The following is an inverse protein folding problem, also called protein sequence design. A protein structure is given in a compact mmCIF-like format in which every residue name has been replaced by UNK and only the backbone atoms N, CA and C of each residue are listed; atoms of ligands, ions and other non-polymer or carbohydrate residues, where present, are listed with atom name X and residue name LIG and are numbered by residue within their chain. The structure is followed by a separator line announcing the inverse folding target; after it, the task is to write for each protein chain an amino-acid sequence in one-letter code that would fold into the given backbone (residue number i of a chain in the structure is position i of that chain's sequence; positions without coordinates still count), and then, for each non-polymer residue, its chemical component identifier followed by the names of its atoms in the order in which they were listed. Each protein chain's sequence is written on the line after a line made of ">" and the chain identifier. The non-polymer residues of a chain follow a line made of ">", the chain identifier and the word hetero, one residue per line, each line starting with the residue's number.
data_IF_403741740886
#
_entry.id   IF_403741740886
#
_cell.length_a   1.000
_cell.length_b   1.000
_cell.length_c   1.000
_cell.angle_alpha   90.00
_cell.angle_beta   90.00
_cell.angle_gamma   90.00
#
_symmetry.space_group_name_H-M   'P 1'
#
loop_
_entity.id
_entity.type
_entity.pdbx_description
1 polymer ?
#
# COMPACT_ATOMS: atom_id res chain seq x y z
N UNK A 1 28.15 -7.83 14.85
CA UNK A 1 28.44 -7.05 15.71
C UNK A 1 28.06 -5.49 15.11
N UNK A 2 27.58 -4.87 14.66
CA UNK A 2 27.60 -3.81 14.56
C UNK A 2 26.60 -2.62 15.05
N UNK A 3 27.40 -1.83 15.56
CA UNK A 3 26.86 -0.82 16.30
C UNK A 3 26.01 0.36 15.68
N UNK A 4 24.66 0.39 16.08
CA UNK A 4 23.64 1.37 15.76
C UNK A 4 24.41 2.54 16.39
N UNK A 5 24.73 4.07 15.88
CA UNK A 5 24.94 4.94 16.42
C UNK A 5 23.33 6.30 16.41
N UNK A 6 22.68 6.12 16.96
CA UNK A 6 21.66 7.04 17.10
C UNK A 6 22.32 8.54 16.82
N UNK A 7 22.18 9.21 15.70
CA UNK A 7 22.65 10.25 15.43
C UNK A 7 21.04 11.17 15.69
N UNK A 8 20.94 11.79 16.64
CA UNK A 8 20.27 12.71 16.93
C UNK A 8 20.10 14.35 16.07
N UNK A 9 19.91 14.52 15.28
CA UNK A 9 20.07 15.87 14.15
C UNK A 9 18.71 16.62 15.12
N UNK A 10 19.10 17.84 16.09
CA UNK A 10 18.66 18.86 16.34
C UNK A 10 18.76 19.72 15.04
N UNK A 11 17.42 19.65 13.98
CA UNK A 11 16.64 20.76 13.32
C UNK A 11 16.80 22.03 13.99
N UNK A 12 17.28 22.77 13.49
CA UNK A 12 16.81 24.52 13.72
C UNK A 12 15.68 24.10 12.85
N UNK A 13 14.63 24.51 14.07
CA UNK A 13 13.53 25.26 13.14
C UNK A 13 13.39 26.61 12.78
N UNK A 14 13.21 26.88 11.49
CA UNK A 14 12.74 28.23 11.42
C UNK A 14 11.62 28.36 11.28
N UNK A 15 11.52 29.95 12.15
CA UNK A 15 10.11 30.53 12.96
C UNK A 15 9.42 31.00 11.62
N UNK A 16 9.64 30.65 10.58
CA UNK A 16 9.25 31.68 9.69
C UNK A 16 8.04 30.79 8.59
N UNK A 17 8.26 29.51 8.46
CA UNK A 17 7.52 28.75 7.67
C UNK A 17 5.75 28.51 8.31
N UNK A 18 5.29 29.57 8.35
CA UNK A 18 3.71 29.16 8.36
C UNK A 18 3.11 28.24 7.19
N UNK A 19 2.64 27.42 7.99
CA UNK A 19 1.87 26.12 7.56
C UNK A 19 0.66 26.83 6.65
N UNK A 20 1.00 27.00 5.54
CA UNK A 20 -0.33 27.55 4.56
C UNK A 20 -1.59 26.94 5.38
N UNK A 21 -2.47 27.28 5.41
CA UNK A 21 -4.37 27.21 5.76
C UNK A 21 -4.89 26.39 5.10
N UNK A 22 -5.29 25.52 5.04
CA UNK A 22 -5.64 24.53 4.19
C UNK A 22 -7.36 25.65 3.39
N UNK A 23 -7.11 25.25 2.34
CA UNK A 23 -7.61 26.06 1.78
C UNK A 23 -9.25 26.14 1.60
N UNK A 24 -9.87 24.60 1.67
CA UNK A 24 -10.97 24.12 1.99
C UNK A 24 -11.14 23.12 2.67
N UNK A 25 -11.36 23.04 4.12
CA UNK A 25 -12.04 21.88 4.56
C UNK A 25 -13.54 21.90 5.35
N UNK A 26 -14.37 21.37 4.30
CA UNK A 26 -15.59 21.54 4.73
C UNK A 26 -15.95 19.99 4.64
N UNK A 27 -16.63 19.80 5.88
CA UNK A 27 -16.53 18.31 7.05
C UNK A 27 -15.54 17.72 8.14
N UNK A 28 -16.24 16.65 7.66
CA UNK A 28 -14.95 16.20 8.93
C UNK A 28 -13.89 15.54 8.26
N UNK A 29 -12.86 15.63 8.64
CA UNK A 29 -11.52 14.96 8.10
C UNK A 29 -11.76 13.60 7.87
N UNK A 30 -11.58 13.54 6.75
CA UNK A 30 -11.80 11.85 5.69
C UNK A 30 -9.94 10.80 5.69
N UNK A 31 -10.33 9.93 6.98
CA UNK A 31 -9.30 9.01 7.60
C UNK A 31 -9.37 7.81 6.30
N UNK A 32 -8.46 7.39 5.87
CA UNK A 32 -7.98 6.54 5.30
C UNK A 32 -7.07 5.06 5.82
N UNK A 33 -7.35 4.14 6.44
CA UNK A 33 -6.33 3.76 7.13
C UNK A 33 -5.65 2.36 5.84
N UNK A 34 -4.22 2.86 5.12
CA UNK A 34 -3.48 1.94 3.92
C UNK A 34 -2.57 1.29 4.79
N UNK A 35 -2.89 -0.22 5.01
CA UNK A 35 -2.18 -1.37 5.37
C UNK A 35 -1.83 -2.84 5.04
N UNK A 36 -0.82 -2.86 5.14
CA UNK A 36 -0.53 -4.06 4.09
C UNK A 36 1.33 -5.09 4.96
N UNK A 37 2.50 -4.77 3.91
CA UNK A 37 3.84 -5.49 3.74
C UNK A 37 4.33 -4.24 3.21
N UNK A 38 5.59 -4.74 2.83
CA UNK A 38 6.68 -3.79 2.21
C UNK A 38 6.02 -3.50 0.92
N UNK A 39 5.36 -3.59 0.51
CA UNK A 39 4.53 -3.42 -1.22
C UNK A 39 3.46 -2.51 -0.46
N UNK A 40 3.02 -2.45 0.08
CA UNK A 40 2.12 -1.38 0.76
C UNK A 40 3.16 0.11 1.48
N UNK A 41 4.25 -0.25 2.36
CA UNK A 41 5.34 0.47 2.64
C UNK A 41 5.50 0.89 1.57
N UNK A 42 5.89 0.72 0.67
CA UNK A 42 6.48 1.19 -0.92
C UNK A 42 8.05 1.13 -0.95
N UNK A 43 8.47 0.30 -2.41
CA UNK A 43 10.00 0.69 -2.69
C UNK A 43 10.40 0.78 -3.57
N UNK A 44 9.31 1.79 -4.58
CA UNK A 44 9.93 2.60 -5.75
C UNK A 44 10.34 3.85 -5.04
N UNK A 45 12.06 3.60 -5.68
CA UNK A 45 12.81 5.39 -5.64
C UNK A 45 12.12 6.16 -6.32
N UNK A 46 11.81 7.72 -6.02
CA UNK A 46 11.21 8.51 -6.56
C UNK A 46 11.99 8.73 -8.47
N UNK A 47 13.49 8.34 -8.72
CA UNK A 47 13.96 8.69 -9.99
C UNK A 47 12.99 7.22 -11.25
N UNK A 48 12.61 6.78 -10.38
CA UNK A 48 11.78 5.89 -11.14
C UNK A 48 10.45 6.10 -11.84
N UNK A 49 10.07 7.11 -11.07
CA UNK A 49 8.76 7.92 -11.76
C UNK A 49 8.47 8.74 -12.85
N UNK A 50 9.84 8.65 -13.52
CA UNK A 50 9.72 9.66 -14.85
C UNK A 50 9.23 8.74 -15.48
N UNK A 51 9.46 7.21 -15.54
CA UNK A 51 9.74 6.38 -16.16
C UNK A 51 8.15 6.17 -16.98
N UNK A 52 6.72 6.63 -15.67
CA UNK A 52 5.67 6.45 -16.28
C UNK A 52 5.51 7.54 -17.19
N UNK A 53 6.19 8.76 -17.63
CA UNK A 53 5.94 9.07 -18.94
C UNK A 53 6.86 8.83 -19.96
N UNK A 54 7.39 7.53 -20.05
CA UNK A 54 7.71 6.70 -21.48
C UNK A 54 6.60 5.28 -21.74
N UNK A 55 5.44 5.26 -20.96
CA UNK A 55 4.18 4.52 -21.38
C UNK A 55 3.74 4.32 -22.74
N UNK A 56 3.65 3.36 -22.89
CA UNK A 56 3.32 3.11 -24.51
C UNK A 56 1.68 3.67 -24.82
N UNK A 57 0.73 3.45 -23.68
CA UNK A 57 -0.52 3.97 -23.83
C UNK A 57 -0.28 5.56 -23.05
N UNK A 58 -0.33 6.70 -24.15
CA UNK A 58 -0.48 8.06 -24.03
C UNK A 58 -1.44 8.42 -22.87
N UNK A 59 -2.84 7.60 -22.22
CA UNK A 59 -3.42 8.02 -21.33
C UNK A 59 -2.65 7.85 -20.13
N UNK A 60 -1.91 6.64 -19.96
CA UNK A 60 -1.41 6.12 -18.96
C UNK A 60 0.41 7.16 -18.85
N UNK A 61 0.62 7.30 -19.77
CA UNK A 61 1.83 8.69 -19.85
C UNK A 61 1.96 10.18 -19.31
N UNK A 62 0.76 10.39 -19.96
CA UNK A 62 -0.15 11.51 -19.44
C UNK A 62 -0.30 11.65 -17.92
N UNK A 63 -0.37 11.09 -17.40
CA UNK A 63 -0.87 10.83 -15.73
C UNK A 63 0.59 11.53 -14.59
N UNK A 64 1.52 10.97 -15.72
CA UNK A 64 3.26 12.18 -14.43
C UNK A 64 2.83 13.03 -14.47
N UNK A 65 2.52 14.32 -15.60
CA UNK A 65 2.04 15.43 -15.21
C UNK A 65 1.46 15.55 -14.56
N UNK A 66 0.48 15.26 -13.02
CA UNK A 66 -0.10 15.15 -12.28
C UNK A 66 0.85 15.02 -11.21
N UNK A 67 1.71 14.77 -11.57
CA UNK A 67 3.31 13.67 -10.42
C UNK A 67 4.31 14.80 -10.25
N UNK A 68 4.16 15.96 -11.42
CA UNK A 68 5.71 16.62 -12.26
C UNK A 68 5.19 17.12 -12.73
N UNK A 69 3.87 18.28 -12.27
CA UNK A 69 3.29 20.17 -12.70
C UNK A 69 4.64 20.12 -14.07
N UNK A 70 5.63 20.34 -13.51
CA UNK A 70 6.35 21.25 -13.88
C UNK A 70 7.29 20.56 -14.62
N UNK A 71 6.80 19.31 -14.67
CA UNK A 71 8.27 18.81 -15.26
C UNK A 71 9.75 18.43 -14.01
N UNK A 72 9.77 18.69 -13.47
CA UNK A 72 11.04 19.08 -12.28
C UNK A 72 11.04 18.50 -10.67
N UNK A 73 9.82 18.98 -10.54
CA UNK A 73 9.20 19.64 -9.17
C UNK A 73 8.29 18.39 -9.10
N UNK A 74 8.57 17.29 -8.00
CA UNK A 74 7.61 16.41 -7.48
C UNK A 74 6.37 17.26 -6.66
N UNK A 75 5.19 16.36 -7.18
CA UNK A 75 3.90 17.17 -6.44
C UNK A 75 3.47 17.01 -4.52
N UNK A 76 3.36 18.01 -4.15
CA UNK A 76 3.06 17.74 -2.74
C UNK A 76 1.71 18.31 -2.60
N UNK A 77 0.57 17.98 -1.60
CA UNK A 77 -0.65 18.13 -1.35
C UNK A 77 -0.76 18.84 0.50
N UNK A 78 -1.26 19.87 0.23
CA UNK A 78 -1.42 20.47 1.87
C UNK A 78 -2.74 19.68 2.01
N UNK A 79 -3.71 19.84 1.21
CA UNK A 79 -5.21 19.17 1.46
C UNK A 79 -4.79 17.53 1.86
N UNK A 80 -4.22 16.70 1.93
CA UNK A 80 -3.84 15.37 2.16
C UNK A 80 -2.95 15.04 3.08
N UNK A 81 -3.03 14.92 4.21
CA UNK A 81 -1.64 14.09 5.38
C UNK A 81 -1.59 12.93 5.80
N UNK A 82 -0.65 12.31 5.43
CA UNK A 82 -0.03 11.31 6.14
C UNK A 82 0.74 10.81 6.94
N UNK A 83 0.13 9.91 8.06
CA UNK A 83 0.48 9.66 9.16
C UNK A 83 1.61 8.10 8.83
N UNK A 84 2.87 8.40 8.71
CA UNK A 84 4.07 6.88 8.91
C UNK A 84 5.02 6.86 9.82
N UNK A 85 4.84 6.02 10.81
CA UNK A 85 5.25 5.62 11.73
C UNK A 85 5.61 6.94 12.73
N UNK A 86 6.68 7.94 12.83
CA UNK A 86 6.90 8.88 13.28
C UNK A 86 7.07 10.30 12.31
N UNK A 87 6.50 10.00 11.17
CA UNK A 87 5.95 11.46 10.28
C UNK A 87 4.86 11.64 10.14
N UNK A 88 4.56 13.31 10.03
CA UNK A 88 3.16 13.23 10.47
C UNK A 88 3.47 14.52 9.34
N UNK A 89 3.09 14.41 8.35
CA UNK A 89 3.37 15.60 6.93
C UNK A 89 2.52 15.69 5.89
N UNK A 90 2.04 16.96 5.30
CA UNK A 90 1.46 17.05 3.95
C UNK A 90 2.33 15.69 2.85
N UNK A 91 1.48 15.23 1.56
CA UNK A 91 1.39 14.40 0.99
C UNK A 91 2.62 14.96 0.16
N UNK A 92 3.60 14.14 0.13
CA UNK A 92 4.76 14.38 -0.71
C UNK A 92 5.59 13.22 -0.75
N UNK A 93 6.64 12.42 -1.49
CA UNK A 93 7.56 11.34 -1.93
C UNK A 93 8.07 11.40 -0.17
N UNK A 94 8.82 10.01 -0.32
CA UNK A 94 9.46 9.53 1.01
C UNK A 94 8.51 8.71 2.25
N UNK A 95 7.53 8.92 1.88
CA UNK A 95 6.90 8.06 2.45
C UNK A 95 6.77 6.70 2.31
N UNK A 96 7.17 6.07 1.10
CA UNK A 96 8.07 4.83 1.48
C UNK A 96 9.07 3.98 2.00
N UNK A 97 9.50 3.17 1.46
CA UNK A 97 10.43 2.24 2.58
C UNK A 97 11.89 3.41 2.70
N UNK A 98 11.89 4.06 3.44
CA UNK A 98 13.88 4.68 3.89
C UNK A 98 14.48 4.07 3.90
N UNK A 99 14.58 2.41 3.45
CA UNK A 99 15.51 1.85 4.26
C UNK A 99 15.36 0.90 2.76
N UNK A 100 15.75 1.03 1.64
CA UNK A 100 15.94 0.12 0.58
C UNK A 100 17.16 -0.82 0.82
N UNK A 101 17.17 -1.67 0.16
CA UNK A 101 18.56 -2.57 0.51
C UNK A 101 20.05 -2.08 -0.29
N UNK A 102 19.51 -0.87 -1.04
CA UNK A 102 20.74 -0.44 -1.79
C UNK A 102 20.95 1.45 -1.48
N UNK A 103 20.55 1.69 -0.04
CA UNK A 103 20.79 3.04 0.48
C UNK A 103 20.07 4.34 -0.84
N UNK A 104 19.17 3.84 -1.72
CA UNK A 104 19.01 4.84 -2.64
C UNK A 104 17.66 6.01 -2.89
N UNK A 105 17.92 6.63 -0.93
CA UNK A 105 16.94 7.37 -0.78
C UNK A 105 15.69 7.50 -0.55
N UNK A 106 14.77 8.29 -1.13
CA UNK A 106 13.18 8.68 -0.78
C UNK A 106 12.82 7.66 -1.88
N UNK A 107 11.68 7.07 -1.45
CA UNK A 107 10.59 6.25 -1.96
C UNK A 107 9.43 6.19 -1.76
N UNK A 108 8.38 5.85 -2.95
CA UNK A 108 6.99 5.85 -2.62
C UNK A 108 6.52 4.47 -2.82
N UNK A 109 5.23 4.50 -2.26
CA UNK A 109 4.56 3.31 -2.32
C UNK A 109 2.97 3.92 -2.84
N UNK A 110 1.96 3.33 -2.97
CA UNK A 110 0.41 3.23 -3.54
C UNK A 110 0.00 5.02 -2.64
N UNK A 111 0.48 4.94 -1.63
CA UNK A 111 -0.06 6.16 -0.88
C UNK A 111 -0.29 7.58 -1.40
N UNK A 112 0.64 7.65 -2.16
CA UNK A 112 1.48 8.70 -2.92
C UNK A 112 0.53 9.22 -3.95
N UNK A 113 -0.28 8.15 -5.13
CA UNK A 113 -0.99 8.17 -5.89
C UNK A 113 -2.33 8.49 -5.27
N UNK A 114 -2.53 7.17 -4.45
CA UNK A 114 -3.92 7.26 -3.45
C UNK A 114 -4.58 8.71 -3.12
N UNK A 115 -3.33 9.23 -2.83
CA UNK A 115 -3.84 10.52 -1.75
C UNK A 115 -3.72 11.42 -2.64
N UNK A 116 -3.43 11.54 -4.17
CA UNK A 116 -3.63 12.63 -4.86
C UNK A 116 -5.16 12.61 -5.29
N UNK A 117 -5.19 11.04 -5.75
CA UNK A 117 -6.53 11.33 -6.62
C UNK A 117 -7.61 11.77 -5.29
N UNK A 118 -7.37 10.96 -4.20
CA UNK A 118 -8.78 11.24 -3.29
C UNK A 118 -8.84 12.81 -3.00
N UNK A 119 -7.10 13.61 -2.80
CA UNK A 119 -7.55 14.92 -2.71
C UNK A 119 -7.96 15.67 -3.42
N UNK A 120 -7.99 15.26 -4.86
CA UNK A 120 -8.64 15.69 -6.22
C UNK A 120 -9.85 15.35 -6.27
N UNK A 121 -10.69 14.49 -5.54
CA UNK A 121 -12.00 14.32 -5.60
C UNK A 121 -12.88 14.32 -4.28
N UNK A 122 -12.47 14.66 -3.15
CA UNK A 122 -13.17 15.53 -2.27
C UNK A 122 -12.85 16.57 -1.97
N UNK A 123 -13.91 17.42 -1.40
CA UNK A 123 -13.42 18.59 -0.60
C UNK A 123 -13.49 19.01 0.82
N UNK A 124 -13.02 17.74 1.71
CA UNK A 124 -12.60 17.53 2.67
C UNK A 124 -11.67 17.77 3.06
N UNK A 125 -10.42 17.74 3.89
CA UNK A 125 -9.18 17.16 4.30
C UNK A 125 -9.13 15.80 4.59
N UNK A 126 -8.14 15.09 4.04
CA UNK A 126 -7.97 14.13 3.91
C UNK A 126 -6.32 13.67 4.70
N UNK A 127 -6.97 12.63 5.40
CA UNK A 127 -5.44 11.65 5.90
C UNK A 127 -5.41 10.38 5.88
N UNK A 128 -4.13 9.60 5.44
CA UNK A 128 -4.00 8.76 5.17
C UNK A 128 -2.71 8.15 6.84
N UNK A 129 -3.29 7.32 6.88
CA UNK A 129 -2.74 6.51 8.30
C UNK A 129 -2.11 5.39 7.78
N UNK A 130 -1.22 5.25 7.21
CA UNK A 130 0.23 4.44 6.86
C UNK A 130 0.53 3.02 7.64
N UNK A 131 0.52 1.88 7.22
CA UNK A 131 0.86 0.87 8.58
C UNK A 131 1.39 -0.10 7.52
N UNK A 132 2.75 -0.57 6.94
CA UNK A 132 3.15 -1.57 6.33
C UNK A 132 4.25 -2.04 6.81
N UNK A 133 4.34 -2.91 7.91
CA UNK A 133 5.58 -3.25 8.03
C UNK A 133 6.55 -4.42 7.27
N UNK A 134 7.59 -4.66 6.96
CA UNK A 134 7.32 -5.70 5.90
C UNK A 134 7.79 -7.30 6.05
N UNK A 135 7.58 -8.12 5.49
CA UNK A 135 7.83 -9.76 5.38
C UNK A 135 6.95 -10.04 6.77
N UNK A 136 5.80 -9.96 6.82
CA UNK A 136 4.58 -10.17 7.09
C UNK A 136 3.42 -10.92 6.94
N UNK A 137 2.59 -11.99 7.24
CA UNK A 137 1.52 -12.48 6.69
C UNK A 137 0.54 -12.02 7.64
N UNK A 138 -0.48 -12.64 6.66
CA UNK A 138 -2.27 -12.39 7.06
C UNK A 138 -2.43 -13.21 8.54
N UNK A 139 -2.10 -14.44 8.08
CA UNK A 139 -2.94 -15.70 9.23
C UNK A 139 -2.32 -15.81 10.30
N UNK A 140 -0.70 -15.27 10.21
CA UNK A 140 -0.03 -15.37 11.66
C UNK A 140 0.10 -13.51 12.63
N UNK A 141 0.99 -13.11 11.56
CA UNK A 141 1.18 -11.56 12.08
C UNK A 141 -0.32 -10.56 12.05
N UNK A 142 -1.11 -10.22 11.05
CA UNK A 142 -2.30 -9.92 11.03
C UNK A 142 -3.31 -10.29 11.62
N UNK A 143 -3.04 -11.43 11.82
CA UNK A 143 -4.38 -12.32 12.37
C UNK A 143 -5.12 -11.41 12.97
N UNK A 144 -6.72 -11.21 12.37
CA UNK A 144 -7.63 -10.52 13.24
C UNK A 144 -8.38 -11.45 14.54
N UNK A 145 -8.52 -10.63 15.94
CA UNK A 145 -9.33 -11.43 16.67
C UNK A 145 -10.34 -12.59 16.52
N UNK A 146 -11.28 -12.25 15.87
CA UNK A 146 -12.45 -12.91 15.81
C UNK A 146 -12.06 -14.18 14.31
N UNK A 147 -10.99 -14.16 13.75
CA UNK A 147 -10.26 -15.62 13.18
C UNK A 147 -9.63 -16.50 14.00
N UNK A 148 -9.71 -16.42 15.78
CA UNK A 148 -9.65 -17.19 16.68
C UNK A 148 -7.94 -17.52 16.65
N UNK A 149 -7.83 -18.75 17.03
CA UNK A 149 -6.45 -19.39 17.23
C UNK A 149 -6.24 -19.72 15.58
N UNK A 150 -4.52 -19.79 15.58
CA UNK A 150 -4.08 -20.29 14.49
C UNK A 150 -4.42 -21.99 13.94
N UNK A 151 -4.87 -22.56 15.15
CA UNK A 151 -4.21 -24.42 15.62
C UNK A 151 -3.38 -25.05 15.09
N UNK A 152 -2.00 -24.10 15.54
CA UNK A 152 -0.94 -24.79 15.73
C UNK A 152 -0.39 -24.11 17.31
N UNK A 153 -0.80 -25.22 18.34
CA UNK A 153 -0.72 -24.76 19.42
C UNK A 153 1.26 -24.04 20.02
N UNK A 154 1.63 -24.04 19.53
CA UNK A 154 3.24 -23.79 19.69
C UNK A 154 3.32 -22.23 19.10
N UNK A 155 2.53 -22.28 18.17
CA UNK A 155 2.58 -20.68 17.69
C UNK A 155 1.46 -19.99 18.43
N UNK A 156 0.44 -20.55 18.89
CA UNK A 156 -0.84 -19.52 19.77
C UNK A 156 -0.05 -19.56 20.87
N UNK A 157 0.69 -20.16 21.78
CA UNK A 157 1.29 -19.93 22.88
C UNK A 157 2.77 -19.33 22.57
N UNK A 158 3.46 -18.62 21.11
CA UNK A 158 4.40 -18.14 21.29
C UNK A 158 3.78 -16.78 21.97
N UNK A 159 5.08 -15.78 22.47
CA UNK A 159 4.81 -14.60 23.18
C UNK A 159 6.30 -13.66 22.63
N UNK A 160 6.21 -12.78 22.25
CA UNK A 160 7.42 -11.73 22.25
C UNK A 160 8.43 -12.08 23.16
N UNK A 161 9.18 -12.03 23.10
CA UNK A 161 10.51 -11.82 24.42
C UNK A 161 10.41 -10.76 24.65
N UNK A 162 11.07 -10.76 26.12
CA UNK A 162 10.97 -9.31 26.49
C UNK A 162 12.63 -7.97 25.72
N UNK A 163 13.31 -8.87 25.18
CA UNK A 163 14.23 -8.04 24.63
C UNK A 163 13.72 -7.54 23.11
N UNK A 164 12.70 -8.52 22.52
CA UNK A 164 12.36 -8.24 21.40
C UNK A 164 11.42 -6.90 21.60
N UNK A 165 10.18 -7.21 22.43
CA UNK A 165 9.83 -6.42 22.90
C UNK A 165 9.83 -5.38 23.29
N UNK A 166 11.23 -5.14 24.39
CA UNK A 166 11.66 -3.20 24.55
C UNK A 166 12.38 -3.21 22.95
N UNK A 167 12.67 -3.40 22.53
CA UNK A 167 12.96 -2.86 21.13
C UNK A 167 12.40 -2.76 20.12
N UNK A 168 10.89 -3.51 19.64
CA UNK A 168 10.24 -3.21 18.72
C UNK A 168 8.69 -2.89 18.98
N UNK A 169 8.69 -2.95 20.09
CA UNK A 169 7.11 -2.79 20.45
C UNK A 169 7.02 -2.29 21.90
N UNK A 170 7.86 -1.25 22.57
CA UNK A 170 7.63 -0.02 23.08
C UNK A 170 7.38 -0.63 24.75
N UNK A 171 8.02 -2.16 24.92
CA UNK A 171 8.11 -3.00 26.12
C UNK A 171 7.05 -4.07 26.34
N UNK A 172 6.09 -3.91 25.18
CA UNK A 172 4.96 -4.58 25.95
C UNK A 172 5.52 -5.88 25.36
N UNK A 173 5.03 -6.87 25.88
CA UNK A 173 5.07 -8.69 25.89
C UNK A 173 3.83 -9.21 25.69
N UNK A 174 3.50 -9.32 24.40
CA UNK A 174 1.97 -9.63 24.01
C UNK A 174 2.22 -11.11 22.80
N UNK A 175 1.20 -11.43 22.06
CA UNK A 175 1.00 -12.76 21.74
C UNK A 175 1.74 -12.24 20.53
N UNK A 176 2.51 -13.28 19.59
CA UNK A 176 3.00 -13.13 18.40
C UNK A 176 2.66 -13.21 17.47
N UNK A 177 0.88 -13.99 17.36
CA UNK A 177 0.27 -14.16 16.34
C UNK A 177 -0.58 -12.72 16.73
N UNK A 178 -1.20 -12.18 15.42
CA UNK A 178 -1.57 -10.96 15.91
C UNK A 178 -1.22 -9.49 16.23
N UNK A 179 0.05 -9.52 16.10
CA UNK A 179 0.95 -8.89 16.52
C UNK A 179 0.38 -7.07 15.70
N UNK A 180 0.98 -7.32 14.08
CA UNK A 180 0.76 -6.17 13.80
C UNK A 180 -0.46 -6.36 13.59
N UNK A 181 -1.34 -6.77 13.97
CA UNK A 181 -3.22 -6.07 13.74
C UNK A 181 -3.20 -5.01 14.76
N UNK A 182 -2.65 -6.00 16.29
CA UNK A 182 -2.53 -5.22 17.27
C UNK A 182 -1.71 -3.89 17.13
N UNK A 183 -0.45 -3.38 16.69
CA UNK A 183 -0.08 -2.72 16.44
C UNK A 183 -0.57 -1.67 15.32
N UNK A 184 -0.79 -2.31 14.39
CA UNK A 184 -1.62 -1.02 13.68
C UNK A 184 -2.78 -0.30 14.06
N UNK A 185 -3.54 -1.19 14.96
CA UNK A 185 -4.84 -0.39 15.85
C UNK A 185 -4.32 0.80 17.02
N UNK A 186 -3.39 0.26 17.47
CA UNK A 186 -2.76 1.21 18.62
C UNK A 186 -2.07 2.44 17.73
N UNK A 187 -1.44 1.95 16.34
CA UNK A 187 -1.37 3.22 16.04
C UNK A 187 -1.88 4.64 15.96
N UNK A 188 -2.97 3.48 14.91
CA UNK A 188 -4.22 4.02 14.41
C UNK A 188 -4.89 5.24 15.78
N UNK A 189 -5.11 4.45 16.35
CA UNK A 189 -6.08 5.24 17.87
C UNK A 189 -4.91 6.50 18.28
N UNK A 190 -3.67 5.88 18.70
CA UNK A 190 -2.49 7.04 18.72
C UNK A 190 -2.63 8.59 18.19
N UNK A 191 -2.67 8.21 16.76
CA UNK A 191 -2.88 9.09 15.70
C UNK A 191 -4.05 9.90 15.69
N UNK A 192 -5.09 9.16 15.82
CA UNK A 192 -6.10 9.88 15.72
C UNK A 192 -6.91 10.75 17.30
N UNK A 193 -5.93 9.98 18.48
CA UNK A 193 -6.28 10.89 19.45
C UNK A 193 -5.10 11.99 19.89
N UNK A 194 -4.18 12.19 18.74
CA UNK A 194 -3.53 13.14 18.84
C UNK A 194 -3.25 14.12 17.32
N UNK A 195 -4.48 14.07 16.77
CA UNK A 195 -4.74 14.81 15.31
C UNK A 195 -4.07 16.65 15.73
N UNK A 196 -4.44 16.80 16.53
CA UNK A 196 -4.35 18.42 16.84
C UNK A 196 -2.56 18.46 16.82
N UNK A 197 -2.06 17.69 17.69
CA UNK A 197 -0.75 17.81 17.57
C UNK A 197 -0.20 17.67 16.93
N UNK A 198 -0.26 16.82 15.54
CA UNK A 198 0.70 16.04 14.35
C UNK A 198 0.13 16.97 13.43
N UNK A 199 -1.24 17.48 13.68
CA UNK A 199 -1.31 18.39 12.17
C UNK A 199 -2.29 19.56 12.84
N UNK A 200 -1.12 20.83 13.03
CA UNK A 200 -1.51 22.43 13.71
C UNK A 200 -2.91 22.68 13.45
N UNK A 201 -3.69 22.28 12.24
CA UNK A 201 -4.59 23.02 11.03
C UNK A 201 -5.79 22.04 11.15
N UNK A 202 -5.49 20.89 12.17
CA UNK A 202 -6.33 20.38 11.96
C UNK A 202 -7.69 20.82 13.05
N UNK A 203 -8.87 21.05 12.52
CA UNK A 203 -10.15 21.46 13.42
C UNK A 203 -10.66 20.67 14.11
N UNK A 204 -10.92 20.62 15.63
CA UNK A 204 -11.41 19.57 16.20
C UNK A 204 -13.24 19.68 16.34
N UNK A 205 -13.73 20.53 15.88
CA UNK A 205 -14.95 20.66 15.73
C UNK A 205 -15.54 20.12 14.37
N UNK A 206 -14.97 19.70 13.72
CA UNK A 206 -15.30 19.38 12.13
C UNK A 206 -15.20 17.78 12.76
N UNK A 207 -14.57 17.08 13.50
CA UNK A 207 -14.34 15.75 14.13
C UNK A 207 -13.75 15.01 12.80
N UNK A 208 -13.78 13.74 12.92
CA UNK A 208 -13.28 12.73 11.81
C UNK A 208 -14.26 11.79 11.34
N UNK A 209 -13.56 11.01 10.42
CA UNK A 209 -14.63 9.95 9.88
C UNK A 209 -13.48 8.81 9.12
N UNK A 210 -13.90 7.91 9.75
CA UNK A 210 -12.47 6.25 9.49
C UNK A 210 -13.27 6.14 7.79
N UNK A 211 -13.28 6.29 6.74
CA UNK A 211 -13.93 6.32 5.29
C UNK A 211 -13.27 5.00 4.81
N UNK A 212 -12.40 4.72 5.06
CA UNK A 212 -11.81 3.65 4.22
C UNK A 212 -10.62 3.38 4.66
N UNK A 213 -10.54 1.80 4.45
CA UNK A 213 -9.46 0.49 4.39
C UNK A 213 -9.04 0.42 2.66
N UNK A 214 -7.68 0.41 3.22
CA UNK A 214 -6.93 -0.30 1.52
C UNK A 214 -5.67 -1.23 1.74
N UNK A 215 -6.09 -2.24 1.46
CA UNK A 215 -5.21 -3.82 1.34
C UNK A 215 -4.23 -4.07 0.73
N UNK A 216 -2.83 -4.00 0.79
CA UNK A 216 -2.00 -4.56 -0.33
C UNK A 216 -0.92 -5.43 0.41
N UNK A 217 -1.34 -7.06 0.88
CA UNK A 217 -0.26 -7.70 1.29
C UNK A 217 -0.87 -8.97 0.40
N UNK A 218 0.15 -9.91 0.70
CA UNK A 218 -0.32 -11.61 0.33
C UNK A 218 1.14 -12.08 -0.01
N UNK A 219 2.25 -11.95 -0.29
CA UNK A 219 3.36 -12.38 -0.96
C UNK A 219 3.88 -13.60 0.82
N UNK A 220 3.67 -12.62 1.68
CA UNK A 220 4.48 -13.78 2.95
C UNK A 220 3.10 -14.87 3.34
N UNK A 221 2.28 -15.00 3.10
CA UNK A 221 0.87 -16.02 3.18
C UNK A 221 1.31 -16.96 1.76
N UNK A 222 2.05 -16.70 1.02
CA UNK A 222 2.25 -17.75 -0.34
C UNK A 222 3.21 -19.53 0.09
N UNK A 223 4.19 -18.76 0.98
CA UNK A 223 4.66 -19.84 1.69
C UNK A 223 4.57 -20.58 2.84
N UNK A 224 3.52 -19.99 3.47
CA UNK A 224 2.73 -21.45 4.49
C UNK A 224 1.22 -21.89 3.49
N UNK A 225 1.58 -23.00 3.37
CA UNK A 225 -0.36 -23.81 3.32
C UNK A 225 -1.46 -23.51 3.65
N UNK A 226 -1.27 -23.58 5.11
CA UNK A 226 -2.31 -23.24 5.82
C UNK A 226 -2.93 -21.40 6.01
N UNK A 227 -2.03 -20.60 5.65
CA UNK A 227 -1.88 -19.46 5.44
C UNK A 227 -2.77 -19.12 3.97
N UNK A 228 -2.36 -19.77 2.88
CA UNK A 228 -3.14 -19.52 1.46
C UNK A 228 -4.53 -20.12 2.03
N UNK A 229 -4.40 -21.31 2.70
CA UNK A 229 -5.96 -22.06 2.66
C UNK A 229 -7.10 -20.88 3.55
N UNK A 230 -6.31 -20.36 4.06
CA UNK A 230 -7.47 -19.38 5.50
C UNK A 230 -7.53 -18.28 4.61
N UNK A 231 -6.56 -17.62 3.41
CA UNK A 231 -6.37 -16.19 3.48
C UNK A 231 -7.45 -15.73 3.34
N UNK A 232 -8.94 -15.91 2.42
CA UNK A 232 -10.18 -14.91 2.35
C UNK A 232 -10.55 -14.79 3.55
N UNK A 233 -10.81 -16.32 4.51
CA UNK A 233 -11.70 -16.23 5.72
C UNK A 233 -10.82 -14.93 6.60
N UNK A 234 -9.59 -15.17 6.55
CA UNK A 234 -9.00 -14.27 7.55
C UNK A 234 -8.87 -12.50 7.28
N UNK A 235 -9.28 -12.67 5.76
CA UNK A 235 -9.60 -11.00 5.33
C UNK A 235 -10.71 -10.50 5.54
N UNK A 236 -11.82 -11.10 5.12
CA UNK A 236 -12.96 -10.93 5.92
C UNK A 236 -13.35 -10.64 7.43
N UNK A 237 -12.81 -11.87 8.01
CA UNK A 237 -11.95 -10.86 9.71
C UNK A 237 -11.85 -9.81 10.01
N UNK A 238 -10.65 -9.65 8.83
CA UNK A 238 -9.87 -8.30 9.37
C UNK A 238 -10.65 -6.89 9.31
N UNK A 239 -11.71 -7.06 7.40
CA UNK A 239 -12.16 -5.99 7.48
C UNK A 239 -13.27 -5.76 8.79
N UNK A 240 -14.26 -7.01 9.37
CA UNK A 240 -15.23 -6.70 9.83
C UNK A 240 -14.76 -6.55 11.32
N UNK A 241 -13.67 -6.73 11.33
CA UNK A 241 -12.64 -6.10 13.15
C UNK A 241 -12.28 -4.73 13.19
N UNK A 242 -11.74 -4.62 11.99
CA UNK A 242 -11.88 -3.12 11.68
C UNK A 242 -13.01 -2.51 11.71
N UNK A 243 -13.86 -2.48 11.23
CA UNK A 243 -14.76 -1.95 11.27
C UNK A 243 -15.70 -1.82 12.79
N UNK A 244 -15.95 -2.98 13.04
CA UNK A 244 -15.76 -2.96 15.03
C UNK A 244 -15.16 -1.84 15.43
N UNK A 245 -13.96 -1.90 15.46
CA UNK A 245 -13.07 -1.32 16.56
C UNK A 245 -12.89 0.00 16.28
N UNK A 246 -12.99 0.92 14.51
CA UNK A 246 -13.22 1.89 14.50
C UNK A 246 -15.03 2.82 14.33
N UNK A 247 -15.63 1.88 14.88
CA UNK A 247 -17.21 1.84 14.99
C UNK A 247 -17.21 2.78 13.99
N UNK A 248 -16.90 1.99 12.50
CA UNK A 248 -16.66 2.83 11.55
C UNK A 248 -17.81 1.59 10.70
N UNK A 249 -18.65 1.14 10.47
CA UNK A 249 -19.42 -0.04 9.98
C UNK A 249 -19.67 0.31 8.36
N UNK A 250 -19.71 1.63 7.85
CA UNK A 250 -19.81 2.33 6.82
C UNK A 250 -18.05 2.09 5.98
N UNK A 251 -17.28 1.87 6.54
CA UNK A 251 -16.18 1.92 6.44
C UNK A 251 -15.95 1.59 4.67
N UNK A 252 -15.17 1.47 3.57
CA UNK A 252 -15.35 1.30 2.48
C UNK A 252 -13.82 0.21 2.71
N UNK A 253 -13.82 -0.66 1.92
CA UNK A 253 -12.91 -1.33 2.27
C UNK A 253 -12.27 -1.69 0.33
N UNK A 254 -11.04 -1.49 -0.06
CA UNK A 254 -10.38 -2.15 -1.36
C UNK A 254 -9.11 -3.03 -0.83
N UNK A 255 -9.03 -4.28 -1.28
CA UNK A 255 -8.11 -5.06 -1.45
C UNK A 255 -7.02 -4.98 -2.76
N UNK A 256 -6.16 -4.75 -2.76
CA UNK A 256 -5.21 -5.11 -3.69
C UNK A 256 -4.80 -7.01 -4.18
N UNK A 257 -5.32 -7.08 -5.13
CA UNK A 257 -4.91 -8.99 -5.51
C UNK A 257 -3.63 -8.48 -6.07
N UNK A 258 -2.39 -9.54 -5.02
CA UNK A 258 -1.47 -9.81 -5.32
C UNK A 258 -1.03 -9.93 -7.00
N UNK A 259 0.07 -8.72 -7.61
CA UNK A 259 0.39 -8.58 -9.09
C UNK A 259 1.73 -9.25 -9.41
N UNK A 260 2.54 -9.91 -8.49
CA UNK A 260 3.65 -9.95 -8.29
C UNK A 260 4.13 -10.92 -9.92
N UNK A 261 4.85 -10.40 -10.55
CA UNK A 261 5.47 -11.17 -11.83
C UNK A 261 4.29 -11.16 -12.83
N UNK A 262 3.48 -10.49 -12.44
CA UNK A 262 2.59 -9.91 -13.93
C UNK A 262 1.26 -10.61 -13.85
N UNK A 263 0.66 -10.77 -14.84
CA UNK A 263 -0.60 -11.68 -15.25
C UNK A 263 -0.50 -13.14 -15.97
N UNK A 264 1.40 -13.03 -16.36
CA UNK A 264 1.55 -14.64 -16.69
C UNK A 264 1.98 -15.77 -15.72
N UNK A 265 1.75 -15.09 -13.96
CA UNK A 265 2.24 -15.86 -13.16
C UNK A 265 1.05 -16.43 -12.53
N UNK A 266 -0.02 -16.79 -12.83
CA UNK A 266 -1.52 -16.85 -12.23
C UNK A 266 -1.19 -18.69 -12.49
N UNK A 267 -0.52 -19.29 -13.36
CA UNK A 267 0.65 -20.54 -13.24
C UNK A 267 1.08 -20.85 -12.05
N UNK A 268 1.39 -20.49 -11.03
CA UNK A 268 2.42 -20.57 -9.74
C UNK A 268 0.98 -21.02 -8.27
N UNK A 269 0.99 -22.29 -7.94
CA UNK A 269 -0.61 -22.43 -7.43
C UNK A 269 -0.42 -21.88 -6.26
N UNK A 270 0.81 -21.83 -5.29
CA UNK A 270 0.79 -20.88 -4.40
C UNK A 270 0.51 -18.95 -4.69
N UNK A 271 0.95 -18.68 -5.31
CA UNK A 271 0.23 -17.33 -5.70
C UNK A 271 -0.90 -17.04 -5.84
N UNK A 272 -1.27 -18.05 -6.68
CA UNK A 272 -2.74 -18.50 -6.95
C UNK A 272 -4.01 -18.48 -6.01
N UNK A 273 -3.46 -19.31 -5.20
CA UNK A 273 -4.57 -19.22 -3.81
C UNK A 273 -3.93 -18.47 -3.09
N UNK A 274 -3.40 -17.47 -2.90
CA UNK A 274 -3.40 -16.26 -2.26
C UNK A 274 -4.40 -15.24 -3.02
N UNK A 275 -4.11 -14.99 -4.35
CA UNK A 275 -4.96 -14.03 -5.11
C UNK A 275 -6.13 -14.32 -4.94
N UNK A 276 -6.81 -16.16 -5.34
CA UNK A 276 -8.29 -16.12 -5.02
C UNK A 276 -8.66 -16.05 -3.61
N UNK A 277 -7.69 -16.22 -2.23
CA UNK A 277 -7.90 -15.73 -1.28
C UNK A 277 -8.58 -13.91 -1.04
N UNK A 278 -7.88 -13.05 -2.14
CA UNK A 278 -7.72 -11.67 -2.00
C UNK A 278 -9.27 -11.79 -2.68
N UNK A 279 -9.66 -12.25 -3.85
CA UNK A 279 -10.39 -12.22 -4.94
C UNK A 279 -11.99 -13.02 -4.01
N UNK A 280 -11.76 -13.50 -2.88
CA UNK A 280 -13.10 -13.99 -2.22
C UNK A 280 -13.50 -13.05 -1.54
N UNK A 281 -13.29 -12.06 -1.76
CA UNK A 281 -13.95 -10.49 -1.02
C UNK A 281 -14.91 -10.32 -1.80
N UNK A 282 -14.85 -10.52 -3.11
CA UNK A 282 -16.21 -9.82 -3.83
C UNK A 282 -17.08 -11.14 -3.88
N UNK A 283 -17.09 -12.30 -3.56
CA UNK A 283 -18.18 -13.09 -3.23
C UNK A 283 -18.38 -12.91 -1.87
N UNK A 284 -18.28 -12.27 -1.13
CA UNK A 284 -19.10 -12.11 0.59
C UNK A 284 -19.87 -11.30 -0.06
N UNK A 285 -21.31 -11.63 0.65
CA UNK A 285 -23.06 -10.54 0.29
C UNK A 285 -22.35 -9.98 0.96
N UNK A 286 -22.38 -10.16 2.41
CA UNK A 286 -22.16 -8.17 3.31
C UNK A 286 -21.53 -7.31 2.57
N UNK A 287 -20.59 -7.58 1.93
CA UNK A 287 -19.34 -6.49 1.21
C UNK A 287 -19.78 -6.61 -0.36
N UNK A 288 -20.92 -6.70 -0.32
CA UNK A 288 -21.60 -6.06 -1.72
C UNK A 288 -21.56 -4.50 -1.68
N UNK A 289 -20.99 -3.95 -2.55
CA UNK A 289 -21.32 -2.56 -2.90
C UNK A 289 -20.29 -1.80 -1.15
N UNK A 290 -19.40 -1.93 -0.42
CA UNK A 290 -18.71 -1.82 0.22
C UNK A 290 -17.55 -2.32 0.24
N UNK A 291 -16.93 -3.21 -0.22
CA UNK A 291 -15.75 -4.07 -0.32
C UNK A 291 -14.96 -4.28 -1.51
N UNK A 292 -13.84 -4.42 -2.25
CA UNK A 292 -13.79 -4.73 -3.53
C UNK A 292 -12.49 -5.43 -3.68
N UNK A 293 -12.01 -6.36 -4.11
CA UNK A 293 -10.50 -6.60 -4.20
C UNK A 293 -10.31 -6.60 -5.71
N UNK A 294 -9.29 -5.84 -6.42
CA UNK A 294 -8.77 -5.64 -7.39
C UNK A 294 -7.73 -5.91 -8.19
N UNK A 295 -7.61 -6.31 -9.33
CA UNK A 295 -6.45 -6.73 -9.88
C UNK A 295 -5.48 -5.95 -10.22
N UNK A 296 -4.27 -6.38 -9.88
CA UNK A 296 -3.14 -5.16 -9.86
C UNK A 296 -1.51 -5.67 -10.64
N UNK A 297 -1.83 -7.10 -11.11
CA UNK A 297 -1.11 -7.81 -12.15
C UNK A 297 -0.80 -7.24 -13.03
N UNK A 298 -2.11 -6.74 -13.86
CA UNK A 298 -2.16 -5.85 -15.41
C UNK A 298 -1.48 -4.65 -15.29
N UNK A 299 -1.09 -4.12 -14.10
CA UNK A 299 -0.65 -2.38 -13.90
C UNK A 299 1.03 -2.75 -14.12
N UNK A 300 1.62 -4.34 -13.87
CA UNK A 300 3.01 -4.30 -14.40
C UNK A 300 3.42 -4.26 -15.39
N UNK A 301 4.73 -3.31 -15.53
CA UNK A 301 5.01 -2.98 -16.55
C UNK A 301 5.36 -4.65 -17.59
N UNK A 302 5.04 -4.72 -18.84
CA UNK A 302 5.37 -5.85 -19.50
C UNK A 302 6.31 -6.14 -19.97
N UNK A 303 7.09 -5.00 -20.53
CA UNK A 303 9.03 -5.25 -20.35
C UNK A 303 9.28 -5.82 -19.51
N UNK A 304 9.23 -5.13 -18.26
CA UNK A 304 10.37 -5.71 -17.53
C UNK A 304 9.73 -6.64 -17.11
N UNK A 305 8.34 -7.31 -16.72
CA UNK A 305 8.40 -8.65 -16.61
C UNK A 305 8.96 -9.50 -17.30
N UNK A 306 9.26 -9.20 -18.98
CA UNK A 306 9.29 -10.11 -19.86
C UNK A 306 10.92 -10.12 -19.62
N UNK A 307 11.68 -9.30 -18.99
CA UNK A 307 13.02 -9.37 -18.80
C UNK A 307 13.45 -10.08 -17.72
N UNK A 308 12.88 -9.82 -16.66
CA UNK A 308 12.74 -10.45 -15.54
C UNK A 308 14.14 -10.35 -14.82
N UNK A 309 14.76 -9.53 -14.65
CA UNK A 309 16.26 -9.17 -14.17
C UNK A 309 16.60 -9.44 -12.97
N UNK A 310 15.89 -10.28 -11.78
CA UNK A 310 15.75 -9.89 -10.30
C UNK A 310 15.45 -11.08 -10.03
N UNK A 311 16.92 -12.25 -10.38
CA UNK A 311 17.59 -13.11 -9.51
C UNK A 311 16.62 -14.47 -9.17
N UNK A 312 15.48 -14.13 -8.34
CA UNK A 312 14.84 -15.22 -7.41
C UNK A 312 13.78 -15.81 -8.52
N UNK A 313 13.35 -15.57 -9.91
CA UNK A 313 12.31 -16.04 -10.72
C UNK A 313 12.91 -16.34 -11.85
N UNK A 314 12.57 -17.71 -11.87
CA UNK A 314 12.75 -18.26 -13.46
C UNK A 314 12.63 -17.12 -14.82
N UNK A 315 13.57 -17.11 -15.23
CA UNK A 315 13.60 -16.03 -16.61
C UNK A 315 13.06 -17.07 -17.41
N UNK A 316 11.81 -16.53 -18.45
CA UNK A 316 11.62 -17.05 -19.58
C UNK A 316 12.44 -17.12 -20.74
N UNK A 317 13.51 -16.23 -20.61
CA UNK A 317 14.64 -15.87 -21.27
C UNK A 317 15.95 -16.51 -20.98
N UNK A 318 16.35 -17.27 -22.04
CA UNK A 318 17.84 -17.83 -21.81
C UNK A 318 18.54 -16.78 -22.30
N UNK A 319 19.16 -16.34 -21.18
CA UNK A 319 20.16 -15.06 -21.58
C UNK A 319 21.63 -15.52 -21.82
N UNK A 320 22.14 -16.45 -21.67
CA UNK A 320 22.66 -16.92 -22.87
C UNK A 320 22.76 -17.35 -23.93
N UNK A 321 21.57 -17.08 -24.75
CA UNK A 321 21.82 -17.11 -26.07
C UNK A 321 20.81 -15.83 -26.43
N UNK A 322 20.22 -15.28 -25.80
CA UNK A 322 19.05 -14.09 -25.40
C UNK A 322 19.59 -12.79 -24.58
N UNK A 323 20.79 -12.32 -24.55
CA UNK A 323 21.28 -11.46 -24.00
C UNK A 323 20.58 -10.46 -23.82
N UNK A 324 20.45 -9.36 -22.43
CA UNK A 324 19.75 -8.43 -22.54
C UNK A 324 20.59 -7.27 -23.40
N UNK A 325 20.02 -6.33 -23.89
CA UNK A 325 20.35 -5.64 -25.24
C UNK A 325 20.78 -4.02 -24.84
N UNK A 326 21.51 -3.43 -24.57
CA UNK A 326 22.14 -2.28 -24.02
C UNK A 326 20.70 -1.56 -23.96
N UNK A 327 19.82 -1.19 -24.86
CA UNK A 327 18.45 -0.30 -24.63
C UNK A 327 17.62 -1.52 -23.72
N UNK A 328 17.65 -2.45 -23.56
CA UNK A 328 16.82 -3.23 -22.01
C UNK A 328 17.31 -2.63 -21.16
N UNK A 329 18.91 -3.06 -20.83
CA UNK A 329 19.81 -2.38 -19.92
C UNK A 329 19.01 -1.03 -19.13
N UNK A 330 19.06 -0.08 -20.61
CA UNK A 330 19.06 1.57 -19.84
C UNK A 330 17.48 1.51 -19.30
N UNK A 331 16.81 0.75 -20.16
CA UNK A 331 15.12 0.95 -19.68
C UNK A 331 15.10 0.33 -18.04
N UNK A 332 15.93 -0.82 -18.03
CA UNK A 332 15.91 -1.21 -16.91
C UNK A 332 16.42 -0.56 -15.81
N UNK A 333 17.34 0.20 -15.91
CA UNK A 333 18.29 1.05 -15.08
C UNK A 333 16.74 2.55 -14.96
N UNK A 334 16.59 2.93 -15.75
CA UNK A 334 15.08 3.81 -15.50
C UNK A 334 14.25 3.52 -14.89
N UNK A 335 13.75 2.25 -14.84
CA UNK A 335 12.44 2.21 -14.69
C UNK A 335 12.34 1.46 -13.45
N UNK A 336 13.63 0.46 -13.00
CA UNK A 336 13.32 0.07 -11.66
C UNK A 336 14.79 0.13 -11.18
N UNK A 337 13.98 -0.01 -9.34
CA UNK A 337 15.39 0.19 -8.33
C UNK A 337 15.29 -0.64 -7.11
N UNK A 338 14.39 -1.73 -6.99
CA UNK A 338 14.23 -2.92 -6.22
C UNK A 338 13.84 -4.27 -6.48
N UNK A 339 13.59 -5.25 -6.07
CA UNK A 339 13.47 -6.99 -6.15
C UNK A 339 12.15 -7.09 -6.97
N UNK A 340 12.20 -8.16 -7.62
CA UNK A 340 11.08 -8.48 -8.50
C UNK A 340 9.75 -8.88 -7.09
N UNK A 341 9.99 -9.27 -5.90
CA UNK A 341 9.14 -9.24 -4.94
C UNK A 341 8.55 -7.95 -4.90
N UNK A 342 9.11 -6.77 -5.10
CA UNK A 342 8.41 -5.50 -4.61
C UNK A 342 8.45 -4.74 -6.31
N UNK A 343 7.53 -5.30 -7.05
CA UNK A 343 7.36 -4.95 -8.41
C UNK A 343 8.48 -3.97 -8.89
N UNK A 344 9.82 -4.58 -8.68
CA UNK A 344 10.81 -4.16 -9.22
C UNK A 344 11.31 -2.62 -8.59
N UNK A 345 10.44 -2.12 -8.09
CA UNK A 345 10.75 -0.94 -7.30
C UNK A 345 10.27 0.35 -8.15
N UNK A 346 9.17 0.31 -9.13
CA UNK A 346 8.97 0.45 -10.17
C UNK A 346 7.83 1.89 -9.83
N UNK A 347 8.48 2.99 -9.60
CA UNK A 347 7.39 3.77 -8.83
C UNK A 347 5.89 4.31 -10.11
N UNK A 348 6.15 3.92 -11.78
CA UNK A 348 4.81 3.47 -12.81
C UNK A 348 4.14 3.09 -11.68
N UNK A 349 4.26 1.48 -11.28
CA UNK A 349 3.53 0.72 -10.55
C UNK A 349 2.69 1.05 -9.46
N UNK A 350 3.85 1.93 -8.43
CA UNK A 350 3.25 2.19 -7.61
C UNK A 350 2.03 3.46 -7.64
N UNK A 351 2.24 3.83 -8.52
CA UNK A 351 1.28 5.24 -9.41
C UNK A 351 0.28 4.59 -9.60
N UNK A 352 -0.18 3.66 -10.56
CA UNK A 352 -0.87 2.99 -11.12
C UNK A 352 -2.25 2.27 -10.06
N UNK A 353 -1.19 1.50 -8.83
CA UNK A 353 -1.93 0.62 -8.24
C UNK A 353 -2.71 1.93 -6.97
N UNK A 354 -1.63 2.81 -6.90
CA UNK A 354 -2.68 3.72 -5.64
C UNK A 354 -3.87 4.75 -6.22
N UNK A 355 -3.85 5.11 -7.91
CA UNK A 355 -4.42 5.31 -8.50
C UNK A 355 -5.53 4.25 -8.87
N UNK A 356 -5.74 3.08 -8.78
CA UNK A 356 -6.59 1.90 -8.89
C UNK A 356 -7.36 1.80 -7.83
N UNK A 357 -6.63 1.89 -6.52
CA UNK A 357 -6.81 2.09 -5.40
C UNK A 357 -8.40 3.12 -4.87
N UNK A 358 -7.43 4.16 -5.58
CA UNK A 358 -8.26 5.50 -5.55
C UNK A 358 -9.95 5.41 -6.35
N UNK A 359 -9.54 5.14 -7.42
CA UNK A 359 -10.49 4.84 -8.45
C UNK A 359 -11.58 4.11 -7.84
N UNK A 360 -11.54 3.06 -6.93
CA UNK A 360 -12.58 2.08 -6.47
C UNK A 360 -13.06 2.32 -4.92
N UNK A 361 -11.86 3.20 -4.56
CA UNK A 361 -12.55 3.88 -2.91
C UNK A 361 -13.68 4.85 -3.23
N UNK A 362 -13.40 6.08 -4.63
CA UNK A 362 -14.62 6.84 -4.89
C UNK A 362 -15.93 6.35 -5.44
N UNK A 363 -15.60 4.88 -6.04
CA UNK A 363 -16.97 4.41 -6.51
C UNK A 363 -17.44 3.50 -5.80
N UNK A 364 -16.89 3.21 -4.58
CA UNK A 364 -17.38 2.39 -2.78
C UNK A 364 -18.14 3.36 -2.63
N UNK A 365 -17.69 4.83 -2.94
CA UNK A 365 -18.38 5.82 -1.81
C UNK A 365 -19.12 6.43 -2.85
N UNK A 366 -19.85 6.06 -3.60
CA UNK A 366 -20.69 6.94 -4.59
C UNK A 366 -20.24 7.94 -5.65
N UNK A 367 -18.89 7.99 -5.50
CA UNK A 367 -18.10 9.31 -6.13
C UNK A 367 -17.97 8.65 -7.57
N UNK A 368 -18.05 7.83 -8.48
CA UNK A 368 -17.48 7.03 -9.71
C UNK A 368 -17.55 8.43 -10.57
N UNK A 369 -18.43 9.74 -10.33
CA UNK A 369 -17.88 10.95 -11.11
C UNK A 369 -16.97 11.51 -11.11
N UNK A 370 -16.46 11.44 -10.33
CA UNK A 370 -14.80 11.85 -9.37
C UNK A 370 -13.78 11.22 -10.49
N UNK A 371 -13.75 10.14 -10.67
CA UNK A 371 -13.01 9.08 -10.88
C UNK A 371 -12.13 9.79 -12.36
N UNK A 372 -10.54 9.95 -12.67
CA UNK A 372 -9.80 10.55 -13.54
C UNK A 372 -9.79 9.62 -14.49
N UNK A 373 -10.12 9.67 -15.89
CA UNK A 373 -9.42 8.87 -16.62
C UNK A 373 -7.54 8.66 -16.94
N UNK A 374 -7.41 7.21 -16.97
CA UNK A 374 -8.23 6.35 -17.45
C UNK A 374 -8.14 5.55 -16.13
N UNK A 375 -9.57 4.69 -16.31
CA UNK A 375 -9.74 4.01 -15.12
C UNK A 375 -8.90 2.41 -15.16
N UNK A 376 -8.10 2.35 -13.93
CA UNK A 376 -7.47 1.16 -13.93
C UNK A 376 -8.10 0.03 -12.83
N UNK A 377 -9.01 0.37 -12.16
CA UNK A 377 -9.60 -0.76 -11.39
C UNK A 377 -10.55 -1.72 -12.01
N UNK A 378 -10.81 -2.23 -13.08
CA UNK A 378 -11.86 -3.05 -13.59
C UNK A 378 -11.28 -3.80 -14.75
N UNK A 379 -10.15 -4.50 -14.59
CA UNK A 379 -9.52 -5.54 -15.20
C UNK A 379 -9.95 -6.76 -14.58
N UNK A 380 -10.39 -7.77 -15.76
CA UNK A 380 -10.94 -9.24 -15.11
C UNK A 380 -9.54 -9.75 -14.29
N UNK A 381 -10.23 -10.84 -13.79
CA UNK A 381 -9.08 -11.35 -13.40
C UNK A 381 -8.82 -12.62 -14.29
N UNK A 382 -7.23 -13.16 -14.58
CA UNK A 382 -6.51 -13.30 -15.40
C UNK A 382 -7.63 -14.74 -15.73
N UNK A 383 -7.81 -15.65 -16.78
CA UNK A 383 -8.33 -16.23 -17.40
C UNK A 383 -9.98 -16.74 -17.30
N UNK A 384 -10.43 -14.74 -16.84
CA UNK A 384 -12.25 -14.45 -16.68
C UNK A 384 -12.51 -14.52 -18.32
N UNK A 385 -13.46 -15.08 -17.99
CA UNK A 385 -13.87 -15.41 -19.85
C UNK A 385 -14.55 -13.74 -19.91
N UNK A 386 -13.91 -12.71 -21.05
CA UNK A 386 -14.35 -11.57 -21.68
C UNK A 386 -15.86 -11.34 -21.98
N UNK A 387 -16.58 -12.39 -22.07
CA UNK A 387 -17.69 -12.22 -22.32
C UNK A 387 -19.02 -12.59 -21.25
N UNK A 388 -18.69 -12.54 -19.82
CA UNK A 388 -19.34 -13.21 -18.69
C UNK A 388 -19.41 -11.84 -18.03
N UNK A 389 -19.86 -10.67 -18.89
CA UNK A 389 -20.33 -9.79 -18.52
C UNK A 389 -22.19 -9.35 -18.28
#
# INVERSE_FOLDING_TARGET
>A
MSILAAFAVAGLLDPGARAAEPAKAKGPLKVYILAGQSNMDGQAHIRTIDFLGEDKDPAVAGLLKAFKPDGKTFMTRDDVWVANGSLYENLQTGFGGRRNYDNLGECIGPEYAFGYYMGEALDEQVLLIKFGPGGQSLDINFRPPSAGKTGNEKLDGLMLTKEVADKWNGGLVEPVVGLQYRSMVRYTHATLENLKKHFPSYNESDGYEVAGFVWFQGYNDMFDEAGRQRYGSNLTHLIKDLRTEFKAPDMKAVVGVMGVNGVKNEANPKQREVRDGQRFINSVAEFKGNARAIETAPLCHPDIIALRTAGWLNMDRDLTKDPITPEEQAMLQRATSNKGFHYYGEGRFMILTGKAFADTMLELSGLEGKVVPPKLNHFPAPGADPAAK
#
